data_IF_631537674934
#
_entry.id   IF_631537674934
#
_cell.length_a   1.000
_cell.length_b   1.000
_cell.length_c   1.000
_cell.angle_alpha   90.00
_cell.angle_beta   90.00
_cell.angle_gamma   90.00
#
_symmetry.space_group_name_H-M   'P 1'
#
loop_
_entity.id
_entity.type
_entity.pdbx_description
1 polymer ?
#
# COMPACT_ATOMS: atom_id res chain seq x y z
N UNK A 1 29.91 81.44 -3.69
CA UNK A 1 28.20 82.05 -4.47
C UNK A 1 28.70 80.49 -4.94
N UNK A 2 27.72 79.79 -4.42
CA UNK A 2 27.39 78.25 -4.81
C UNK A 2 26.80 78.04 -5.92
N UNK A 3 26.95 76.82 -6.50
CA UNK A 3 26.18 76.19 -7.65
C UNK A 3 25.93 75.04 -7.25
N UNK A 4 25.35 74.15 -6.97
CA UNK A 4 24.89 72.95 -6.58
C UNK A 4 24.29 72.21 -7.61
N UNK A 5 25.25 71.10 -7.87
CA UNK A 5 25.28 70.37 -8.83
C UNK A 5 24.13 68.75 -8.38
N UNK A 6 23.65 68.47 -8.83
CA UNK A 6 22.04 67.21 -8.19
C UNK A 6 22.88 66.14 -9.57
N UNK A 7 23.29 65.21 -8.38
CA UNK A 7 23.61 63.65 -8.87
C UNK A 7 22.30 62.95 -8.69
N UNK A 8 21.44 62.45 -9.69
CA UNK A 8 20.61 61.74 -10.03
C UNK A 8 20.97 60.47 -10.11
N UNK A 9 20.55 59.80 -8.85
CA UNK A 9 20.83 58.33 -8.64
C UNK A 9 19.66 57.54 -9.35
N UNK A 10 20.11 56.61 -10.25
CA UNK A 10 19.60 55.90 -10.67
C UNK A 10 19.32 54.42 -9.92
N UNK A 11 17.91 54.32 -9.79
CA UNK A 11 17.04 53.27 -9.04
C UNK A 11 17.76 51.79 -9.95
N UNK A 12 18.55 50.97 -9.74
CA UNK A 12 18.77 49.83 -10.05
C UNK A 12 17.91 48.86 -8.70
N UNK A 13 16.42 48.51 -9.37
CA UNK A 13 15.67 47.60 -8.69
C UNK A 13 15.87 45.81 -9.18
N UNK A 14 16.99 45.79 -7.74
CA UNK A 14 17.10 44.55 -7.61
C UNK A 14 16.07 43.66 -7.23
N UNK A 15 15.44 43.01 -7.75
CA UNK A 15 14.53 42.50 -7.51
C UNK A 15 15.19 40.90 -6.88
N UNK A 16 15.09 41.00 -5.57
CA UNK A 16 15.57 39.81 -5.01
C UNK A 16 14.63 38.54 -5.28
N UNK A 17 14.96 37.87 -5.84
CA UNK A 17 14.70 36.39 -6.26
C UNK A 17 14.44 35.77 -5.30
N UNK A 18 13.69 36.03 -4.20
CA UNK A 18 13.93 34.88 -3.22
C UNK A 18 13.18 33.55 -3.05
N UNK A 19 14.29 32.32 -4.01
CA UNK A 19 14.16 31.53 -3.26
C UNK A 19 13.58 30.85 -2.55
N UNK A 20 12.06 30.74 -2.72
CA UNK A 20 11.33 30.72 -1.32
C UNK A 20 12.09 29.08 -1.50
N UNK A 21 12.70 28.27 -0.71
CA UNK A 21 13.21 27.18 -0.32
C UNK A 21 12.11 26.99 0.28
N UNK A 22 10.99 25.86 -0.66
CA UNK A 22 9.59 24.97 0.11
C UNK A 22 10.15 23.92 0.72
N UNK A 23 11.03 24.18 1.80
CA UNK A 23 11.31 23.25 2.90
C UNK A 23 10.12 22.49 4.17
N UNK A 24 9.32 23.45 3.96
CA UNK A 24 8.01 22.98 4.50
C UNK A 24 6.95 21.98 3.99
N UNK A 25 7.14 21.52 2.47
CA UNK A 25 6.43 20.76 2.43
C UNK A 25 6.27 19.06 2.55
N UNK A 26 5.72 18.49 3.44
CA UNK A 26 6.21 17.07 4.62
C UNK A 26 6.49 16.23 2.85
N UNK A 27 6.98 15.43 3.41
CA UNK A 27 7.28 14.53 2.17
C UNK A 27 6.50 14.11 1.56
N UNK A 28 6.13 13.48 0.09
CA UNK A 28 4.63 12.88 -0.15
C UNK A 28 5.03 11.78 0.08
N UNK A 29 4.20 11.08 0.39
CA UNK A 29 3.72 9.29 0.55
C UNK A 29 4.26 9.01 -1.13
N UNK A 30 5.34 7.59 -0.83
CA UNK A 30 5.66 6.84 -1.98
C UNK A 30 4.81 6.06 -2.27
N UNK A 31 4.12 5.75 -3.52
CA UNK A 31 3.21 5.01 -4.16
C UNK A 31 4.04 3.81 -4.95
N UNK A 32 3.43 2.44 -4.99
CA UNK A 32 3.76 1.85 -6.03
C UNK A 32 2.70 1.31 -6.18
N UNK A 33 2.46 1.22 -7.62
CA UNK A 33 1.42 0.08 -8.37
C UNK A 33 2.20 -0.79 -8.94
N UNK A 34 0.96 -2.35 -8.46
CA UNK A 34 1.38 -3.55 -9.12
C UNK A 34 0.19 -3.84 -9.68
N UNK A 35 -0.04 -4.25 -10.94
CA UNK A 35 -0.84 -4.45 -12.04
C UNK A 35 -0.86 -5.17 -12.95
N UNK A 36 -1.22 -5.96 -14.02
CA UNK A 36 -1.20 -6.73 -14.89
C UNK A 36 -1.32 -5.98 -16.10
N UNK A 37 -2.67 -5.01 -15.97
CA UNK A 37 -3.63 -4.06 -16.83
C UNK A 37 -2.66 -3.26 -17.08
N UNK A 38 -2.42 -2.38 -18.16
CA UNK A 38 -1.78 -0.89 -18.10
C UNK A 38 -2.80 0.13 -18.25
N UNK A 39 -3.57 0.19 -18.84
CA UNK A 39 -4.86 0.76 -18.77
C UNK A 39 -5.17 1.43 -17.05
N UNK A 40 -5.30 -0.01 -16.44
CA UNK A 40 -6.10 0.47 -15.10
C UNK A 40 -4.71 1.12 -13.98
N UNK A 41 -3.15 0.55 -14.48
CA UNK A 41 -2.18 1.14 -13.52
C UNK A 41 -2.08 2.67 -14.23
N UNK A 42 -2.04 2.76 -15.58
CA UNK A 42 -2.17 4.76 -15.72
C UNK A 42 -3.46 4.99 -15.25
N UNK A 43 -4.32 4.95 -15.21
CA UNK A 43 -5.71 5.36 -14.57
C UNK A 43 -5.49 5.77 -13.15
N UNK A 44 -4.62 4.82 -12.30
CA UNK A 44 -4.43 4.95 -10.57
C UNK A 44 -3.61 5.94 -10.73
N UNK A 45 -2.46 5.70 -11.06
CA UNK A 45 -1.49 6.51 -11.59
C UNK A 45 -1.89 8.13 -11.33
N UNK A 46 -3.15 8.32 -12.42
CA UNK A 46 -2.93 9.77 -12.43
C UNK A 46 -3.92 10.59 -11.45
N UNK A 47 -5.11 9.31 -10.92
CA UNK A 47 -5.92 9.56 -9.63
C UNK A 47 -5.16 9.98 -8.34
N UNK A 48 -3.83 9.24 -7.90
CA UNK A 48 -2.92 9.48 -7.61
C UNK A 48 -1.66 10.47 -7.23
N UNK A 49 -1.49 11.23 -8.27
CA UNK A 49 -0.83 12.12 -8.59
C UNK A 49 -1.07 13.29 -8.27
N UNK A 50 -2.85 13.39 -9.19
CA UNK A 50 -3.18 14.43 -8.93
C UNK A 50 -4.02 14.04 -7.76
N UNK A 51 -3.54 13.96 -6.70
CA UNK A 51 -4.05 14.36 -5.23
C UNK A 51 -2.61 14.22 -4.29
N UNK A 52 -1.31 14.54 -5.22
CA UNK A 52 0.01 14.97 -4.27
C UNK A 52 0.22 13.51 -3.92
N UNK A 53 0.17 11.96 -4.64
CA UNK A 53 1.05 11.26 -4.03
C UNK A 53 2.11 10.98 -5.06
N UNK A 54 3.23 10.41 -4.68
CA UNK A 54 4.53 10.30 -5.40
C UNK A 54 4.78 8.65 -5.89
N UNK A 55 3.99 8.56 -7.37
CA UNK A 55 4.05 7.28 -7.82
C UNK A 55 5.94 6.70 -8.02
N UNK A 56 6.12 6.54 -7.32
CA UNK A 56 8.01 5.98 -7.20
C UNK A 56 8.08 4.56 -8.55
N UNK A 57 7.05 3.80 -8.74
CA UNK A 57 6.84 2.63 -9.28
C UNK A 57 5.58 2.19 -9.82
N UNK A 58 5.48 1.52 -11.26
CA UNK A 58 4.68 0.46 -11.45
C UNK A 58 5.60 -0.67 -11.90
N UNK A 59 4.81 -2.28 -11.31
CA UNK A 59 5.07 -2.89 -12.01
C UNK A 59 3.77 -3.88 -12.61
N UNK A 60 4.28 -4.93 -13.30
CA UNK A 60 2.89 -6.02 -14.43
C UNK A 60 3.20 -7.09 -14.19
N UNK A 61 4.36 -7.73 -13.04
CA UNK A 61 4.79 -9.00 -12.47
C UNK A 61 5.08 -9.49 -11.11
N UNK A 62 4.93 -10.54 -10.65
CA UNK A 62 5.57 -10.60 -9.29
C UNK A 62 6.97 -10.21 -9.30
N UNK A 63 7.77 -10.66 -10.33
CA UNK A 63 9.36 -10.00 -10.07
C UNK A 63 9.51 -8.76 -10.48
N UNK A 64 8.69 -8.10 -11.00
CA UNK A 64 8.84 -6.75 -11.44
C UNK A 64 8.53 -6.27 -10.15
N UNK A 65 7.29 -6.76 -9.53
CA UNK A 65 7.08 -5.88 -8.14
C UNK A 65 8.13 -5.92 -7.12
N UNK A 66 8.79 -6.84 -6.56
CA UNK A 66 9.98 -7.50 -5.91
C UNK A 66 11.24 -6.59 -6.23
N UNK A 67 11.06 -6.61 -7.15
CA UNK A 67 12.57 -5.71 -8.05
C UNK A 67 12.61 -4.18 -7.95
N UNK A 68 11.55 -3.88 -7.94
CA UNK A 68 10.86 -2.24 -7.93
C UNK A 68 10.63 -1.88 -6.46
N UNK A 69 10.05 -2.58 -6.09
CA UNK A 69 9.95 -2.06 -3.92
C UNK A 69 11.13 -2.11 -3.47
N UNK A 70 11.95 -2.84 -3.84
CA UNK A 70 13.96 -2.70 -2.99
C UNK A 70 14.39 -1.88 -3.96
N UNK A 71 14.37 -1.30 -5.18
CA UNK A 71 15.09 -0.09 -5.79
C UNK A 71 14.57 1.51 -5.30
N UNK A 72 13.21 1.30 -5.24
CA UNK A 72 12.39 2.41 -4.96
C UNK A 72 11.92 2.64 -3.50
N UNK A 73 11.48 2.00 -2.33
CA UNK A 73 11.13 1.68 -1.07
C UNK A 73 9.96 2.51 -0.98
N UNK A 74 8.75 2.15 -1.62
CA UNK A 74 7.39 2.71 -1.27
C UNK A 74 7.51 3.03 0.18
N UNK A 75 6.46 3.72 0.57
CA UNK A 75 5.77 3.64 1.43
C UNK A 75 4.17 2.73 1.42
N UNK A 76 3.75 2.64 0.47
CA UNK A 76 2.35 1.74 0.49
C UNK A 76 2.95 1.40 -0.98
N UNK A 77 2.25 -0.10 -0.82
CA UNK A 77 2.26 -0.93 -2.62
C UNK A 77 0.43 -1.07 -2.93
N UNK A 78 0.47 -0.97 -3.56
CA UNK A 78 -0.79 -1.37 -4.02
C UNK A 78 -0.96 -2.29 -4.75
N UNK A 79 -1.29 -3.86 -4.78
CA UNK A 79 -1.04 -5.18 -5.15
C UNK A 79 -2.39 -5.59 -5.83
N UNK A 80 -1.95 -6.04 -6.99
CA UNK A 80 -3.32 -7.23 -7.56
C UNK A 80 -3.03 -8.26 -7.16
N UNK A 81 -3.67 -9.05 -7.11
CA UNK A 81 -3.77 -10.51 -6.29
C UNK A 81 -3.13 -11.77 -7.72
N UNK A 82 -4.14 -11.26 -8.91
CA UNK A 82 -3.48 -11.84 -9.99
C UNK A 82 -2.30 -11.42 -10.91
N UNK A 83 -1.54 -11.64 -10.85
CA UNK A 83 -0.33 -11.63 -11.77
C UNK A 83 0.10 -12.75 -12.51
N UNK A 84 0.63 -12.67 -14.27
CA UNK A 84 0.75 -13.48 -15.00
C UNK A 84 1.67 -14.16 -14.87
N UNK A 85 2.93 -14.23 -13.70
CA UNK A 85 4.01 -15.00 -12.98
C UNK A 85 3.69 -15.61 -11.84
N UNK A 86 2.78 -15.09 -11.19
CA UNK A 86 2.33 -15.46 -9.95
C UNK A 86 1.21 -15.09 -9.17
N UNK A 87 1.37 -15.32 -7.87
CA UNK A 87 -0.04 -14.43 -6.68
C UNK A 87 0.84 -13.02 -6.45
N UNK A 88 0.23 -12.34 -6.28
CA UNK A 88 -0.20 -11.32 -5.67
C UNK A 88 0.70 -11.18 -3.77
N UNK A 89 -0.11 -12.33 -3.40
CA UNK A 89 0.40 -12.83 -1.68
C UNK A 89 1.59 -12.86 -1.99
N UNK A 90 2.28 -13.64 -2.61
CA UNK A 90 3.80 -14.28 -2.92
C UNK A 90 4.75 -12.87 -2.81
N UNK A 91 4.15 -11.92 -3.87
CA UNK A 91 5.03 -10.70 -3.67
C UNK A 91 4.69 -10.03 -2.76
N UNK A 92 3.53 -10.06 -1.89
CA UNK A 92 3.42 -9.05 -0.13
C UNK A 92 4.56 -9.76 0.60
N UNK A 93 4.41 -10.50 0.81
CA UNK A 93 5.13 -11.57 1.61
C UNK A 93 7.10 -11.58 1.27
N UNK A 94 7.25 -11.07 0.13
CA UNK A 94 8.51 -11.58 -0.14
C UNK A 94 9.13 -9.57 -0.44
N UNK A 95 7.96 -9.20 -0.48
CA UNK A 95 8.46 -7.42 -0.56
C UNK A 95 8.52 -7.30 1.38
N UNK A 96 7.01 -7.39 2.21
CA UNK A 96 7.43 -7.29 3.76
C UNK A 96 8.35 -7.83 4.09
N UNK A 97 9.20 -9.12 4.15
CA UNK A 97 10.55 -9.98 4.45
C UNK A 97 11.38 -8.61 3.97
N UNK A 98 11.57 -8.13 3.29
CA UNK A 98 12.52 -7.24 2.96
C UNK A 98 12.55 -5.57 3.27
N UNK A 99 11.04 -5.54 3.34
CA UNK A 99 10.53 -3.65 3.99
C UNK A 99 9.97 -3.82 4.83
N UNK A 100 10.36 -4.00 6.05
CA UNK A 100 9.21 -4.46 6.98
C UNK A 100 8.07 -2.85 7.43
N UNK A 101 8.65 -1.77 7.31
CA UNK A 101 7.56 -0.70 7.52
C UNK A 101 6.79 -0.66 6.31
N UNK A 102 6.66 -1.14 5.25
CA UNK A 102 5.65 -1.11 4.21
C UNK A 102 4.64 -1.51 3.95
N UNK A 103 3.76 -0.71 3.60
CA UNK A 103 2.28 -1.54 3.92
C UNK A 103 1.79 -1.38 2.60
N UNK A 104 0.92 -2.61 2.52
CA UNK A 104 0.43 -3.38 1.18
C UNK A 104 -1.33 -3.19 1.55
N UNK A 105 -2.14 -2.63 0.08
CA UNK A 105 -3.06 -2.64 0.16
C UNK A 105 -3.53 -3.71 -0.85
N UNK A 106 -4.17 -4.73 -0.84
CA UNK A 106 -4.23 -5.38 -1.77
C UNK A 106 -6.22 -5.40 -2.53
N UNK A 107 -5.63 -5.17 -4.00
CA UNK A 107 -6.67 -4.97 -5.11
C UNK A 107 -6.98 -6.11 -5.51
N UNK A 108 -8.59 -6.86 -4.97
CA UNK A 108 -9.25 -7.64 -5.70
C UNK A 108 -9.93 -7.30 -7.31
N UNK A 109 -9.91 -8.59 -7.78
CA UNK A 109 -10.92 -8.65 -8.56
C UNK A 109 -12.67 -8.92 -8.64
N UNK A 110 -12.72 -9.88 -7.46
CA UNK A 110 -13.36 -10.30 -6.80
C UNK A 110 -13.56 -9.98 -5.39
N UNK A 111 -14.79 -10.69 -4.29
CA UNK A 111 -14.48 -10.40 -3.01
C UNK A 111 -14.68 -12.10 -2.82
N UNK A 112 -13.86 -12.85 -3.78
CA UNK A 112 -13.31 -14.72 -3.30
C UNK A 112 -12.62 -14.80 -2.23
N UNK A 113 -13.06 -15.67 -1.12
CA UNK A 113 -12.87 -15.67 0.31
C UNK A 113 -11.32 -16.26 0.02
N UNK A 114 -11.20 -16.76 -0.91
CA UNK A 114 -9.26 -16.98 -1.00
C UNK A 114 -8.69 -16.00 -0.75
N UNK A 115 -9.17 -15.11 -1.62
CA UNK A 115 -7.74 -14.20 -2.25
C UNK A 115 -7.80 -13.21 -1.24
N UNK A 116 -8.96 -12.68 0.05
CA UNK A 116 -9.05 -11.57 1.30
C UNK A 116 -8.00 -12.81 2.15
N UNK A 117 -8.43 -14.43 2.56
CA UNK A 117 -8.01 -15.09 3.72
C UNK A 117 -5.87 -14.04 3.41
N UNK A 118 -5.76 -14.89 1.78
CA UNK A 118 -4.47 -15.42 1.37
C UNK A 118 -3.72 -13.64 1.64
N UNK A 119 -4.46 -12.56 1.17
CA UNK A 119 -3.96 -11.12 2.02
C UNK A 119 -4.13 -11.30 2.96
N UNK A 120 -4.66 -11.19 3.98
CA UNK A 120 -4.38 -10.87 5.29
C UNK A 120 -3.21 -12.33 6.36
N UNK A 121 -3.24 -13.68 5.81
CA UNK A 121 -2.17 -14.24 6.21
C UNK A 121 -1.21 -13.46 5.81
N UNK A 122 -0.52 -12.98 4.96
CA UNK A 122 0.84 -12.68 4.82
C UNK A 122 1.02 -10.96 5.46
N UNK A 123 0.34 -11.04 5.60
CA UNK A 123 0.51 -9.44 6.80
C UNK A 123 -0.24 -7.83 6.26
N UNK A 124 -1.12 -8.23 4.86
CA UNK A 124 -1.66 -6.98 4.01
C UNK A 124 -2.15 -5.80 5.17
N UNK A 125 -2.10 -4.79 5.10
CA UNK A 125 -2.95 -3.62 5.23
C UNK A 125 -4.53 -3.40 5.44
N UNK A 126 -4.43 -4.25 4.21
CA UNK A 126 -5.77 -4.36 3.60
C UNK A 126 -6.39 -5.03 2.63
N UNK A 127 -7.55 -4.75 2.23
CA UNK A 127 -7.96 -5.58 0.43
C UNK A 127 -9.16 -4.60 0.11
N UNK A 128 -8.91 -3.97 -0.84
CA UNK A 128 -10.14 -3.72 -1.82
C UNK A 128 -10.71 -4.29 -2.73
N UNK A 129 -11.72 -4.28 -3.53
CA UNK A 129 -12.53 -4.65 -4.38
C UNK A 129 -11.68 -3.52 -5.61
N UNK A 130 -11.23 -3.62 -7.00
CA UNK A 130 -11.12 -3.17 -8.13
C UNK A 130 -12.46 -2.91 -8.89
N UNK A 131 -12.98 -2.99 -8.38
CA UNK A 131 -14.72 -2.02 -8.63
C UNK A 131 -14.90 -1.11 -7.75
N UNK A 132 -14.46 -0.35 -6.86
CA UNK A 132 -14.14 0.95 -6.01
C UNK A 132 -13.82 1.78 -7.25
N UNK A 133 -14.38 2.72 -6.45
CA UNK A 133 -14.75 4.43 -6.99
C UNK A 133 -13.19 4.88 -6.73
N UNK A 134 -13.08 5.31 -7.95
CA UNK A 134 -11.61 6.17 -7.63
C UNK A 134 -11.57 7.21 -6.29
N UNK A 135 -12.15 7.26 -6.22
CA UNK A 135 -12.63 8.32 -4.38
C UNK A 135 -12.53 7.05 -3.19
N UNK A 136 -12.85 5.91 -3.21
CA UNK A 136 -12.72 4.34 -2.53
C UNK A 136 -11.53 4.48 -2.29
N UNK A 137 -11.08 4.53 -3.84
CA UNK A 137 -9.75 3.66 -3.32
C UNK A 137 -8.73 5.24 -2.99
N UNK A 138 -8.41 6.19 -2.79
CA UNK A 138 -7.88 7.19 -2.36
C UNK A 138 -8.03 7.17 -1.41
N UNK A 139 -9.18 7.40 -0.31
CA UNK A 139 -9.82 7.01 0.71
C UNK A 139 -9.23 5.97 1.70
N UNK A 140 -8.94 4.59 0.82
CA UNK A 140 -7.95 3.55 1.15
C UNK A 140 -6.91 3.59 1.68
N UNK A 141 -6.20 4.19 0.24
CA UNK A 141 -4.54 4.49 0.73
C UNK A 141 -4.32 5.40 1.51
N UNK A 142 -5.13 6.97 1.69
CA UNK A 142 -4.93 7.11 2.99
C UNK A 142 -4.75 6.72 4.36
N UNK A 143 -6.37 5.63 4.40
CA UNK A 143 -6.33 4.74 5.61
C UNK A 143 -4.98 3.96 5.98
N UNK A 144 -4.52 3.20 4.70
CA UNK A 144 -3.43 2.10 4.62
C UNK A 144 -2.44 3.11 5.17
N UNK A 145 -2.15 4.43 4.69
CA UNK A 145 -1.09 4.72 5.23
C UNK A 145 -0.96 5.35 6.49
N UNK A 146 -2.06 6.07 7.22
CA UNK A 146 -2.18 5.80 8.63
C UNK A 146 -2.10 5.00 9.60
N UNK A 147 -2.13 3.53 8.93
CA UNK A 147 -1.75 2.50 9.69
C UNK A 147 -3.17 1.70 10.07
N UNK A 148 -4.63 2.30 9.28
CA UNK A 148 -5.53 1.82 9.73
C UNK A 148 -5.41 0.53 8.51
N UNK A 149 -6.58 -0.43 9.20
CA UNK A 149 -7.39 -1.76 8.42
C UNK A 149 -7.87 -1.57 7.07
N UNK A 150 -7.77 -1.63 6.26
CA UNK A 150 -9.08 -1.27 5.23
C UNK A 150 -9.29 -2.73 4.70
N UNK A 151 -10.70 -2.98 4.85
CA UNK A 151 -11.77 -3.90 4.70
C UNK A 151 -13.08 -3.22 3.91
N UNK A 152 -13.56 -3.99 3.22
CA UNK A 152 -14.75 -3.85 2.85
C UNK A 152 -15.73 -4.58 3.99
N UNK A 153 -17.32 -3.68 4.21
CA UNK A 153 -17.89 -4.54 5.55
C UNK A 153 -18.02 -6.38 5.16
N UNK A 154 -17.92 -6.83 3.66
CA UNK A 154 -18.05 -7.89 3.19
C UNK A 154 -17.22 -8.95 3.50
N UNK A 155 -15.70 -8.08 3.20
CA UNK A 155 -14.38 -8.81 3.32
C UNK A 155 -13.70 -8.97 4.91
N UNK A 156 -14.40 -7.29 5.76
CA UNK A 156 -14.66 -7.76 7.40
C UNK A 156 -14.98 -9.04 7.92
N UNK A 157 -16.12 -9.05 7.15
CA UNK A 157 -17.19 -10.55 7.48
C UNK A 157 -16.06 -11.89 7.43
N UNK A 158 -15.62 -11.96 6.67
CA UNK A 158 -14.93 -12.76 5.87
C UNK A 158 -13.69 -12.99 6.65
N UNK A 159 -12.80 -11.86 7.12
CA UNK A 159 -11.44 -12.14 7.93
C UNK A 159 -11.81 -12.43 9.43
N UNK A 160 -12.83 -11.53 9.98
CA UNK A 160 -13.19 -12.11 11.40
C UNK A 160 -13.95 -13.49 11.22
N UNK A 161 -14.60 -14.23 10.63
CA UNK A 161 -15.38 -15.65 10.38
C UNK A 161 -13.89 -16.65 10.72
N UNK A 162 -13.12 -15.96 9.44
CA UNK A 162 -11.45 -16.58 9.55
C UNK A 162 -10.75 -16.83 11.24
N UNK A 163 -10.50 -15.64 11.88
CA UNK A 163 -9.73 -15.41 13.15
C UNK A 163 -10.74 -16.16 14.28
N UNK A 164 -11.91 -16.42 14.16
CA UNK A 164 -12.83 -17.19 15.19
C UNK A 164 -12.79 -18.41 14.68
N UNK A 165 -12.58 -19.12 13.65
CA UNK A 165 -12.33 -20.38 13.61
C UNK A 165 -11.15 -21.36 13.71
N UNK A 166 -10.12 -20.32 14.01
CA UNK A 166 -8.71 -20.31 14.24
C UNK A 166 -8.47 -20.43 15.74
N UNK A 167 -9.59 -19.35 16.32
CA UNK A 167 -9.47 -19.56 17.59
C UNK A 167 -9.86 -21.14 18.41
N UNK A 168 -11.19 -22.11 17.58
CA UNK A 168 -12.01 -22.71 17.81
C UNK A 168 -11.50 -24.00 17.58
N UNK A 169 -10.03 -24.32 17.07
CA UNK A 169 -8.84 -25.26 16.69
C UNK A 169 -7.88 -25.21 17.55
N UNK A 170 -7.28 -23.95 18.07
CA UNK A 170 -6.39 -23.95 19.13
C UNK A 170 -6.07 -24.71 20.29
N UNK A 171 -8.02 -24.44 21.70
CA UNK A 171 -8.26 -24.72 22.88
C UNK A 171 -9.17 -26.26 23.14
N UNK A 172 -8.42 -27.33 22.08
CA UNK A 172 -9.21 -28.91 22.51
C UNK A 172 -7.68 -29.41 22.69
N UNK A 173 -7.12 -29.63 23.69
CA UNK A 173 -5.64 -30.53 23.42
C UNK A 173 -5.74 -31.84 23.44
N UNK A 174 -7.57 -32.27 23.32
CA UNK A 174 -7.45 -33.45 23.01
C UNK A 174 -7.61 -33.70 21.31
N UNK A 175 -7.95 -32.79 20.69
CA UNK A 175 -7.34 -33.29 19.04
C UNK A 175 -5.88 -33.36 18.45
N UNK A 176 -5.31 -33.49 19.76
CA UNK A 176 -3.51 -33.42 19.44
C UNK A 176 -3.46 -35.00 19.68
N UNK A 177 -4.32 -35.94 20.07
CA UNK A 177 -4.09 -37.25 20.17
C UNK A 177 -4.20 -38.27 19.13
N UNK A 178 -3.52 -39.14 18.53
CA UNK A 178 -3.52 -39.66 17.54
C UNK A 178 -4.41 -40.90 18.09
N UNK A 179 -4.96 -41.70 17.04
CA UNK A 179 -6.23 -42.74 17.05
C UNK A 179 -5.27 -44.16 18.21
N UNK A 180 -3.97 -44.09 18.10
CA UNK A 180 -3.72 -44.54 19.21
C UNK A 180 -3.27 -44.37 20.33
N UNK A 181 -2.73 -43.50 20.39
CA UNK A 181 -2.72 -42.51 21.44
C UNK A 181 -4.32 -42.38 22.94
N UNK A 182 -5.15 -42.20 22.09
CA UNK A 182 -6.56 -42.71 22.11
C UNK A 182 -7.37 -43.93 22.84
N UNK A 183 -6.46 -44.99 22.49
CA UNK A 183 -6.83 -46.46 22.60
C UNK A 183 -5.84 -46.86 24.56
N UNK A 184 -4.67 -45.76 24.71
CA UNK A 184 -4.29 -46.22 25.99
C UNK A 184 -4.62 -45.33 27.27
N UNK A 185 -5.48 -44.63 27.04
CA UNK A 185 -6.60 -43.97 27.86
C UNK A 185 -7.70 -44.59 28.49
N UNK A 186 -8.20 -45.43 27.46
CA UNK A 186 -9.30 -46.34 27.87
C UNK A 186 -8.75 -47.83 29.32
N UNK A 187 -7.76 -48.07 29.05
CA UNK A 187 -7.28 -49.36 30.17
C UNK A 187 -7.14 -48.54 31.32
#
# INVERSE_FOLDING_TARGET
MERRSATVARDLGVRDNVVMNDSSREPQPRVMIVDDHPMWRDAVERDLVARGYDVVATAGSVREAIDRARATRPDLVLMDMNLPDGNGADATSAIMLTLAEVKVLVLSASSARSDVLDAVKVGASGCLLKSASAAELVDAVEATLRGDAVFTPELAGLVLAHLRGRVDTTDDPASALTPRESEVLRM
#
